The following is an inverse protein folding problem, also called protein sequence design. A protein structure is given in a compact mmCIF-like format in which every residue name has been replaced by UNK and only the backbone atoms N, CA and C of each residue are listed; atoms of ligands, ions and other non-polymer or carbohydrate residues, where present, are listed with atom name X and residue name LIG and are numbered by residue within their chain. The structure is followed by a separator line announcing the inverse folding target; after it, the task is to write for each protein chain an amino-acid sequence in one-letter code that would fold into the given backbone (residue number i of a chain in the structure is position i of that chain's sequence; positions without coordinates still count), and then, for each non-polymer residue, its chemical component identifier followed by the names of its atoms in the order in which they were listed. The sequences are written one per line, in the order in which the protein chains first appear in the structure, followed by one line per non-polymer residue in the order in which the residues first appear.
data_IF_075242929268
#
_entry.id   IF_075242929268
#
_cell.length_a   1.000
_cell.length_b   1.000
_cell.length_c   1.000
_cell.angle_alpha   90.00
_cell.angle_beta   90.00
_cell.angle_gamma   90.00
#
_symmetry.space_group_name_H-M   'P 1'
#
loop_
_entity.id
_entity.type
_entity.pdbx_description
1 polymer ?
#
# COMPACT_ATOMS: atom_id res chain seq x y z
N UNK A 1 10.11 31.98 5.02
CA UNK A 1 10.71 30.86 4.89
C UNK A 1 8.87 29.99 4.19
N UNK A 2 8.80 29.71 2.85
CA UNK A 2 7.60 28.99 2.43
C UNK A 2 7.73 27.64 2.80
N UNK A 3 6.32 27.42 3.41
CA UNK A 3 6.23 26.19 3.74
C UNK A 3 6.35 25.56 2.70
N UNK A 4 7.04 24.15 2.58
CA UNK A 4 6.84 23.41 1.31
C UNK A 4 6.08 22.58 1.69
N UNK A 5 4.55 22.81 1.23
CA UNK A 5 3.74 21.57 1.40
C UNK A 5 4.02 20.71 0.69
N UNK A 6 4.38 19.51 1.53
CA UNK A 6 4.42 18.07 1.02
C UNK A 6 3.17 17.64 0.37
N UNK A 7 3.00 17.10 -0.36
CA UNK A 7 2.43 16.45 -1.14
C UNK A 7 1.69 15.37 -0.19
N UNK A 8 0.37 15.01 -0.12
CA UNK A 8 -0.10 14.24 0.85
C UNK A 8 0.14 12.72 -0.19
N UNK A 9 0.47 11.89 0.64
CA UNK A 9 0.39 10.22 0.16
C UNK A 9 0.06 9.60 1.22
N UNK A 10 -0.69 8.41 0.74
CA UNK A 10 -1.18 7.40 1.17
C UNK A 10 -0.53 6.72 1.70
N UNK A 11 -0.37 5.83 3.31
CA UNK A 11 -0.02 4.80 3.63
C UNK A 11 -0.57 4.20 4.11
N UNK A 12 -0.48 2.16 3.36
CA UNK A 12 -0.80 0.92 3.87
C UNK A 12 0.06 0.76 5.03
N UNK A 13 -0.99 0.60 5.81
CA UNK A 13 -0.70 -0.16 6.96
C UNK A 13 -1.82 -1.99 7.06
N UNK A 14 -0.71 -2.94 7.66
CA UNK A 14 -1.27 -4.30 7.10
C UNK A 14 -1.91 -4.55 8.86
N UNK A 15 -2.60 -4.86 8.95
CA UNK A 15 -3.30 -5.04 10.50
C UNK A 15 -4.14 -6.24 10.64
N UNK A 16 -2.94 -7.57 11.39
CA UNK A 16 -3.64 -9.09 11.03
C UNK A 16 -4.35 -9.38 11.90
N UNK A 17 -5.25 -10.22 11.79
CA UNK A 17 -6.28 -10.93 13.05
C UNK A 17 -6.21 -11.10 14.49
N UNK A 18 -5.22 -11.04 14.63
CA UNK A 18 -4.58 -10.75 16.19
C UNK A 18 -4.07 -9.24 16.74
N UNK A 19 -4.13 -8.26 15.74
CA UNK A 19 -3.73 -6.99 15.82
C UNK A 19 -2.81 -6.42 16.01
N UNK A 20 -1.87 -7.52 15.71
CA UNK A 20 -0.52 -6.79 15.07
C UNK A 20 -0.09 -6.07 13.84
N UNK A 21 0.84 -5.51 14.10
CA UNK A 21 0.91 -3.88 12.72
C UNK A 21 2.20 -5.02 11.65
N UNK A 22 1.81 -5.54 10.57
CA UNK A 22 3.01 -5.83 10.04
C UNK A 22 2.71 -4.87 8.54
N UNK A 23 4.59 -4.73 8.81
CA UNK A 23 4.90 -3.56 7.62
C UNK A 23 5.90 -4.24 6.79
N UNK A 24 6.17 -5.34 7.05
CA UNK A 24 7.22 -6.32 5.97
C UNK A 24 6.25 -7.58 5.68
N UNK A 25 5.88 -7.53 4.08
CA UNK A 25 5.04 -8.59 3.73
C UNK A 25 5.85 -9.70 2.88
N UNK A 26 7.11 -9.16 3.40
CA UNK A 26 7.83 -10.79 2.57
C UNK A 26 7.89 -11.91 3.38
N UNK A 27 8.10 -12.96 2.48
CA UNK A 27 7.50 -14.65 2.85
C UNK A 27 6.02 -14.67 2.91
N UNK A 28 4.89 -13.72 3.52
CA UNK A 28 3.71 -13.69 3.35
C UNK A 28 3.03 -13.87 1.44
N UNK A 29 2.10 -15.07 2.13
CA UNK A 29 1.45 -15.28 0.67
C UNK A 29 0.28 -15.03 0.54
N UNK A 30 -0.28 -13.82 0.19
CA UNK A 30 -2.00 -13.02 -0.19
C UNK A 30 -2.15 -14.06 -1.65
N UNK A 31 -3.76 -14.41 -1.04
CA UNK A 31 -4.47 -15.67 -2.14
C UNK A 31 -4.97 -14.84 -3.03
N UNK A 32 -4.73 -15.24 -4.46
CA UNK A 32 -5.53 -14.59 -5.20
C UNK A 32 -7.03 -14.48 -5.16
N UNK A 33 -7.61 -12.99 -5.81
CA UNK A 33 -9.08 -13.01 -5.22
C UNK A 33 -9.27 -12.32 -3.63
N UNK A 34 -8.42 -12.26 -2.69
CA UNK A 34 -8.19 -11.94 -1.82
C UNK A 34 -8.34 -10.11 -2.46
N UNK A 35 -9.44 -9.59 -1.87
CA UNK A 35 -9.93 -8.17 -1.78
C UNK A 35 -8.32 -7.01 -1.87
N UNK A 36 -7.84 -7.23 -0.67
CA UNK A 36 -6.47 -7.03 -0.20
C UNK A 36 -5.24 -6.83 -1.40
N UNK A 37 -5.19 -8.09 -1.86
CA UNK A 37 -4.45 -8.33 -3.39
C UNK A 37 -5.01 -7.41 -4.22
N UNK A 38 -5.99 -6.93 -4.92
CA UNK A 38 -6.59 -6.05 -5.88
C UNK A 38 -6.30 -4.87 -5.47
N UNK A 39 -6.66 -4.39 -4.60
CA UNK A 39 -6.32 -2.72 -4.01
C UNK A 39 -4.99 -2.52 -3.58
N UNK A 40 -4.03 -3.45 -3.40
CA UNK A 40 -2.45 -3.04 -3.90
C UNK A 40 -1.92 -3.15 -5.50
N UNK A 41 -2.46 -4.09 -6.36
CA UNK A 41 -2.55 -4.13 -7.32
C UNK A 41 -2.57 -2.90 -8.50
N UNK A 42 -3.98 -2.46 -7.66
CA UNK A 42 -5.18 -1.31 -8.38
C UNK A 42 -3.68 -0.01 -8.02
N UNK A 43 -3.34 -0.13 -6.81
CA UNK A 43 -2.62 0.93 -6.12
C UNK A 43 -1.10 1.24 -6.90
N UNK A 44 -0.51 0.14 -7.33
CA UNK A 44 0.75 0.20 -8.32
C UNK A 44 0.81 -0.09 -9.35
N UNK A 45 -0.68 -0.01 -10.19
CA UNK A 45 -0.63 0.08 -11.29
C UNK A 45 -1.00 2.34 -11.69
N UNK A 46 -1.79 2.39 -10.94
CA UNK A 46 -2.23 3.63 -10.55
C UNK A 46 -0.43 4.76 -10.66
N UNK A 47 0.31 4.02 -9.40
CA UNK A 47 1.75 4.61 -9.34
C UNK A 47 2.55 4.57 -11.12
N UNK A 48 2.51 3.54 -11.19
CA UNK A 48 2.85 3.38 -12.85
C UNK A 48 2.53 4.10 -14.07
N UNK A 49 1.20 4.36 -13.98
CA UNK A 49 0.79 5.62 -14.76
C UNK A 49 0.90 7.02 -14.73
N UNK A 50 1.12 7.27 -13.53
CA UNK A 50 1.97 8.77 -13.48
C UNK A 50 3.51 9.03 -13.42
N UNK A 51 3.99 8.08 -13.92
CA UNK A 51 5.58 8.06 -14.20
C UNK A 51 5.62 7.65 -16.05
N UNK A 52 4.40 7.63 -16.86
CA UNK A 52 4.72 7.48 -18.07
C UNK A 52 3.94 8.77 -18.71
#
# INVERSE_FOLDING_TARGET
MKQVKKKWKPRIINIMADGSVIEDLTGYVIPAGHAYYDIILGMHKQELRKGA
#
